data_IF_359787696088
#
_entry.id   IF_359787696088
#
_cell.length_a   1.000
_cell.length_b   1.000
_cell.length_c   1.000
_cell.angle_alpha   90.00
_cell.angle_beta   90.00
_cell.angle_gamma   90.00
#
_symmetry.space_group_name_H-M   'P 1'
#
loop_
_entity.id
_entity.type
_entity.pdbx_description
1 polymer ?
#
# COMPACT_ATOMS: atom_id res chain seq x y z
N UNK A 1 -25.96 1.29 18.04
CA UNK A 1 -24.99 0.25 17.33
C UNK A 1 -23.40 1.51 17.67
N UNK A 2 -22.54 1.21 18.18
CA UNK A 2 -21.57 1.83 18.43
C UNK A 2 -20.43 1.55 17.31
N UNK A 3 -20.44 2.43 16.32
CA UNK A 3 -19.48 2.05 14.95
C UNK A 3 -17.82 2.37 15.88
N UNK A 4 -17.20 1.26 15.99
CA UNK A 4 -15.53 1.19 16.17
C UNK A 4 -15.31 1.86 15.58
N UNK A 5 -14.24 2.98 16.14
CA UNK A 5 -13.53 4.10 14.99
C UNK A 5 -12.38 2.98 14.81
N UNK A 6 -11.94 2.05 13.90
CA UNK A 6 -11.18 1.41 13.50
C UNK A 6 -10.09 1.88 12.60
N UNK A 7 -8.72 2.03 12.67
CA UNK A 7 -7.93 2.76 12.32
C UNK A 7 -8.44 2.38 10.21
N UNK A 8 -8.68 2.77 9.33
CA UNK A 8 -8.89 2.75 8.05
C UNK A 8 -8.11 2.53 7.21
N UNK A 9 -7.50 1.61 7.12
CA UNK A 9 -6.36 1.91 5.59
C UNK A 9 -7.81 2.33 4.39
N UNK A 10 -7.28 2.45 3.43
CA UNK A 10 -7.39 2.71 2.30
C UNK A 10 -7.11 2.24 0.78
N UNK A 11 -7.79 1.20 0.00
CA UNK A 11 -7.02 -0.24 -0.91
C UNK A 11 -7.73 1.18 -2.37
N UNK A 12 -7.37 2.05 -2.96
CA UNK A 12 -7.46 2.59 -4.04
C UNK A 12 -7.29 1.51 -5.43
N UNK A 13 -8.35 1.31 -5.95
CA UNK A 13 -7.86 0.39 -7.04
C UNK A 13 -7.62 1.40 -8.36
N UNK A 14 -7.29 0.84 -9.78
CA UNK A 14 -7.08 1.61 -11.01
C UNK A 14 -7.87 2.00 -11.60
N UNK A 15 -9.33 1.29 -11.71
CA UNK A 15 -10.46 1.91 -12.03
C UNK A 15 -11.00 2.76 -11.09
N UNK A 16 -10.43 3.54 -10.21
CA UNK A 16 -10.86 4.87 -9.03
C UNK A 16 -11.67 4.39 -8.08
N UNK A 17 -11.59 2.96 -8.12
CA UNK A 17 -12.84 2.69 -6.49
C UNK A 17 -12.13 2.35 -5.42
N UNK A 18 -12.44 3.25 -4.61
CA UNK A 18 -11.79 3.06 -2.93
C UNK A 18 -12.77 1.91 -2.09
N UNK A 19 -11.27 1.15 -1.59
CA UNK A 19 -12.41 0.40 -0.68
C UNK A 19 -11.75 0.97 0.79
N UNK A 20 -12.59 0.49 1.33
CA UNK A 20 -12.30 1.00 3.40
C UNK A 20 -11.72 -0.43 3.91
N UNK A 21 -10.89 -0.69 4.74
CA UNK A 21 -10.28 -1.68 5.57
C UNK A 21 -8.97 -1.90 5.99
N UNK A 22 -8.42 -2.75 5.96
CA UNK A 22 -7.35 -3.21 6.94
C UNK A 22 -6.36 -4.12 5.94
N UNK A 23 -5.00 -3.37 5.62
CA UNK A 23 -4.06 -4.41 4.83
C UNK A 23 -3.24 -5.22 6.46
N UNK A 24 -3.47 -6.52 6.08
CA UNK A 24 -3.10 -7.47 7.28
C UNK A 24 -1.31 -7.09 7.31
N UNK A 25 -0.70 -7.09 6.14
CA UNK A 25 0.98 -6.95 6.25
C UNK A 25 1.72 -6.08 6.92
N UNK A 26 2.19 -6.02 7.90
CA UNK A 26 3.03 -5.44 8.50
C UNK A 26 3.91 -4.46 7.93
N UNK A 27 5.11 -4.85 7.01
CA UNK A 27 5.76 -4.23 6.74
C UNK A 27 6.34 -4.54 5.08
N UNK A 28 6.66 -4.04 4.31
CA UNK A 28 7.07 -3.79 2.67
C UNK A 28 8.68 -3.82 2.89
N UNK A 29 8.93 -4.57 1.99
CA UNK A 29 10.37 -4.71 1.19
C UNK A 29 10.10 -3.95 -0.20
N UNK A 30 10.95 -3.17 -0.16
CA UNK A 30 11.64 -2.17 -1.71
C UNK A 30 13.45 -3.10 -1.90
N UNK A 31 13.12 -3.54 -3.31
CA UNK A 31 14.72 -2.83 -4.15
C UNK A 31 14.86 -1.82 -4.39
N UNK A 32 16.03 -1.05 -3.90
CA UNK A 32 16.11 0.22 -4.75
C UNK A 32 17.12 0.27 -5.46
N UNK A 33 17.60 1.36 -5.78
CA UNK A 33 19.10 1.44 -6.75
C UNK A 33 20.24 1.16 -5.47
N UNK A 34 20.04 1.51 -4.19
CA UNK A 34 21.11 1.02 -3.31
C UNK A 34 21.20 0.20 -2.14
N UNK A 35 20.10 -0.97 -2.72
CA UNK A 35 19.71 -2.12 -1.90
C UNK A 35 18.94 -2.45 -1.72
N UNK A 36 18.23 -3.15 -0.50
CA UNK A 36 17.17 -3.65 -0.40
C UNK A 36 16.43 -3.33 1.01
N UNK A 37 15.43 -2.78 1.08
CA UNK A 37 14.82 -1.58 2.11
C UNK A 37 13.85 -2.27 2.78
N UNK A 38 13.70 -2.35 4.38
CA UNK A 38 12.71 -2.81 4.73
C UNK A 38 11.82 -1.92 5.62
N UNK A 39 10.40 -1.10 5.00
CA UNK A 39 9.73 -0.27 5.48
C UNK A 39 8.55 -0.82 6.59
N UNK A 40 8.22 -0.62 7.85
CA UNK A 40 7.18 -1.15 8.75
C UNK A 40 6.03 -0.24 8.29
N UNK A 41 5.24 -0.55 8.22
CA UNK A 41 3.76 -0.71 8.10
C UNK A 41 3.68 0.83 8.83
N UNK A 42 3.85 0.87 10.13
CA UNK A 42 3.35 1.94 10.88
C UNK A 42 4.27 3.18 10.84
N UNK A 43 5.30 3.36 9.68
CA UNK A 43 6.29 3.79 9.34
C UNK A 43 5.68 4.84 7.92
N UNK A 44 4.38 4.27 7.46
CA UNK A 44 4.55 4.37 6.19
C UNK A 44 3.03 5.39 5.74
N UNK A 45 2.60 6.25 5.36
CA UNK A 45 1.79 7.31 5.01
C UNK A 45 0.84 6.42 3.99
N UNK A 46 1.68 6.17 2.79
CA UNK A 46 1.07 5.68 1.34
C UNK A 46 2.19 4.78 0.76
N UNK A 47 1.51 3.72 -0.01
CA UNK A 47 2.25 2.80 -1.17
C UNK A 47 1.54 3.35 -2.26
N UNK A 48 2.54 3.85 -3.50
CA UNK A 48 1.97 3.93 -4.67
C UNK A 48 2.14 3.24 -6.00
N UNK A 49 2.04 2.19 -6.36
CA UNK A 49 2.26 1.44 -7.47
C UNK A 49 1.94 1.76 -8.91
N UNK A 50 3.00 1.79 -9.04
CA UNK A 50 3.36 2.62 -11.08
C UNK A 50 3.43 1.52 -11.27
N UNK A 51 2.92 1.78 -13.00
CA UNK A 51 2.92 1.04 -14.09
C UNK A 51 3.64 1.39 -14.82
N UNK A 52 4.55 0.59 -15.85
CA UNK A 52 4.88 0.56 -16.96
C UNK A 52 4.37 1.92 -17.67
N UNK A 53 4.49 2.84 -18.26
CA UNK A 53 3.86 3.97 -19.00
C UNK A 53 4.40 3.59 -20.34
N UNK A 54 4.85 2.84 -21.03
CA UNK A 54 5.63 2.40 -22.15
C UNK A 54 6.54 3.78 -22.33
N UNK A 55 7.09 4.58 -21.72
CA UNK A 55 8.16 5.19 -22.04
C UNK A 55 9.79 5.24 -21.84
N UNK A 56 9.78 3.82 -21.86
CA UNK A 56 11.13 2.85 -21.37
C UNK A 56 11.39 2.90 -20.19
N UNK A 57 11.48 3.83 -18.88
CA UNK A 57 11.78 4.08 -17.71
C UNK A 57 11.16 3.19 -16.85
N UNK A 58 11.83 2.48 -15.66
CA UNK A 58 11.38 0.98 -15.26
C UNK A 58 10.30 2.05 -14.04
N UNK A 59 9.40 1.52 -13.92
CA UNK A 59 8.26 2.26 -13.03
C UNK A 59 8.83 1.56 -11.76
N UNK A 60 8.80 2.33 -10.82
CA UNK A 60 9.17 2.57 -9.31
C UNK A 60 7.69 2.81 -8.24
N UNK A 61 7.77 1.51 -8.14
CA UNK A 61 6.74 1.59 -6.51
C UNK A 61 7.60 3.00 -5.68
N UNK A 62 6.32 3.73 -4.92
CA UNK A 62 6.96 4.41 -3.80
C UNK A 62 5.95 4.29 -2.56
N UNK A 63 6.84 4.34 -1.85
CA UNK A 63 6.74 4.14 -0.53
C UNK A 63 7.10 5.64 0.14
N UNK A 64 5.91 6.17 0.76
CA UNK A 64 6.36 7.93 1.61
C UNK A 64 5.82 7.18 2.88
N UNK A 65 6.84 8.05 3.74
CA UNK A 65 7.18 7.29 5.10
C UNK A 65 6.61 8.77 5.67
N UNK A 66 6.33 8.37 7.11
CA UNK A 66 5.36 9.12 8.34
C UNK A 66 6.73 10.50 8.65
N UNK A 67 7.70 10.23 8.82
CA UNK A 67 8.99 11.10 8.41
C UNK A 67 9.40 11.81 7.40
N UNK A 68 8.39 12.05 6.45
CA UNK A 68 8.59 12.38 5.24
C UNK A 68 9.64 12.23 3.77
N UNK A 69 9.76 11.16 4.26
CA UNK A 69 11.15 10.18 2.92
C UNK A 69 10.20 9.31 1.89
N UNK A 70 10.58 9.57 0.71
CA UNK A 70 10.16 8.72 -0.19
C UNK A 70 11.06 7.68 -0.50
N UNK A 71 10.58 7.01 -0.44
CA UNK A 71 11.57 5.67 -0.66
C UNK A 71 10.96 4.94 -2.18
N UNK A 72 12.01 5.02 -3.80
CA UNK A 72 11.99 4.29 -4.45
C UNK A 72 12.40 2.90 -5.08
N UNK A 73 11.51 2.39 -5.73
CA UNK A 73 11.97 0.72 -5.76
C UNK A 73 11.20 0.09 -6.33
N UNK A 74 11.27 -1.44 -6.45
CA UNK A 74 10.58 -2.14 -6.95
C UNK A 74 10.24 -3.07 -5.63
N UNK A 75 9.16 -3.14 -5.62
CA UNK A 75 8.28 -4.40 -4.26
C UNK A 75 8.70 -5.79 -4.75
N UNK A 76 9.16 -6.22 -3.31
CA UNK A 76 9.81 -7.41 -3.68
C UNK A 76 8.77 -8.79 -3.54
N UNK A 77 7.91 -8.69 -2.39
CA UNK A 77 7.06 -9.74 -1.99
C UNK A 77 5.68 -8.97 -1.81
N UNK A 78 5.26 -8.35 -2.83
CA UNK A 78 3.71 -8.26 -2.45
C UNK A 78 3.20 -8.23 -4.18
N UNK A 79 3.16 -9.37 -4.43
CA UNK A 79 2.27 -9.57 -5.81
C UNK A 79 0.72 -9.63 -5.56
N UNK A 80 0.59 -9.33 -4.44
CA UNK A 80 -0.66 -9.78 -3.80
C UNK A 80 -1.33 -8.71 -2.39
N UNK A 81 -2.16 -8.41 -1.96
CA UNK A 81 -2.36 -7.46 -0.88
C UNK A 81 -3.80 -8.37 -0.02
N UNK A 82 -3.29 -8.84 0.79
CA UNK A 82 -4.40 -9.25 1.46
C UNK A 82 -5.25 -8.09 2.45
N UNK A 83 -6.44 -7.66 2.02
CA UNK A 83 -7.12 -6.22 2.79
C UNK A 83 -8.21 -7.21 3.20
N UNK A 84 -8.65 -6.94 4.67
CA UNK A 84 -10.03 -6.98 5.02
C UNK A 84 -11.23 -6.04 4.98
N UNK A 85 -12.27 -6.14 4.05
CA UNK A 85 -13.06 -5.16 3.90
C UNK A 85 -13.88 -4.66 5.37
N UNK A 86 -14.40 -3.47 5.28
CA UNK A 86 -14.80 -2.72 6.48
C UNK A 86 -16.36 -3.02 6.77
N UNK A 87 -16.60 -3.36 5.65
CA UNK A 87 -18.00 -3.65 4.81
C UNK A 87 -18.70 -5.18 5.94
N UNK A 88 -17.52 -5.88 5.65
CA UNK A 88 -17.82 -7.23 5.56
C UNK A 88 -16.96 -8.12 6.94
N UNK A 89 -15.96 -7.45 6.93
CA UNK A 89 -14.94 -8.16 7.51
C UNK A 89 -14.12 -9.55 6.53
N UNK A 90 -15.11 -9.28 5.46
CA UNK A 90 -14.00 -10.41 4.47
C UNK A 90 -12.81 -10.04 3.70
N UNK A 91 -11.94 -10.97 4.00
CA UNK A 91 -10.54 -10.80 3.55
C UNK A 91 -10.40 -10.91 1.81
N UNK A 92 -9.96 -9.79 1.41
CA UNK A 92 -9.60 -10.16 -0.19
C UNK A 92 -8.40 -10.37 -0.75
N UNK A 93 -8.55 -10.95 -1.44
CA UNK A 93 -6.73 -10.89 -1.92
C UNK A 93 -6.55 -10.51 -3.41
N UNK A 94 -6.11 -8.54 -3.72
CA UNK A 94 -6.05 -7.90 -4.38
C UNK A 94 -4.40 -7.95 -4.96
N UNK A 95 -4.64 -8.07 -6.42
CA UNK A 95 -3.66 -8.37 -7.46
C UNK A 95 -2.86 -7.43 -7.21
N UNK A 96 -1.52 -6.33 -7.29
CA UNK A 96 -0.98 -5.31 -7.06
C UNK A 96 -0.96 -4.59 -8.31
N UNK A 97 -1.44 -5.21 -9.42
CA UNK A 97 -1.59 -5.05 -10.55
C UNK A 97 -2.88 -4.07 -10.66
N UNK A 98 -4.04 -4.48 -9.93
CA UNK A 98 -5.32 -3.62 -9.87
C UNK A 98 -4.99 -2.54 -8.82
N UNK A 99 -4.41 -2.37 -8.01
CA UNK A 99 -4.05 -1.80 -7.10
C UNK A 99 -3.23 -0.13 -7.51
N UNK A 100 -3.99 0.67 -7.87
CA UNK A 100 -3.19 2.22 -7.80
C UNK A 100 -2.42 2.57 -6.68
N UNK A 101 -3.02 3.04 -5.46
CA UNK A 101 -2.26 3.23 -3.90
C UNK A 101 -3.04 2.58 -2.82
N UNK A 102 -2.44 2.42 -1.64
CA UNK A 102 -2.58 1.85 -0.37
C UNK A 102 -1.94 3.30 0.42
N UNK A 103 -3.31 3.56 1.04
CA UNK A 103 -3.68 4.87 2.26
C UNK A 103 -3.13 4.22 3.75
N UNK A 104 -2.58 4.35 4.81
CA UNK A 104 -2.33 3.95 5.82
C UNK A 104 -3.35 5.04 6.65
N UNK A 105 -4.28 5.16 7.24
CA UNK A 105 -4.47 6.44 8.07
C UNK A 105 -4.44 6.18 9.52
N UNK A 106 -4.14 5.26 10.29
CA UNK A 106 -3.94 4.98 11.32
C UNK A 106 -2.41 5.41 11.56
N UNK A 107 -1.90 5.57 11.25
CA UNK A 107 -0.35 5.54 11.77
C UNK A 107 -0.07 7.38 12.07
N UNK A 108 -1.05 7.60 12.21
CA UNK A 108 -1.05 9.31 13.00
C UNK A 108 -1.54 9.85 14.13
N UNK A 109 -1.52 9.13 14.81
CA UNK A 109 -1.69 8.65 16.15
C UNK A 109 -0.69 9.27 16.87
#
# INVERSE_FOLDING_TARGET
MQQTVYSKDLLVLRDGQALSGKVIKNEFKMRTAFGDVTVKKDNIIHIHFMRPDGTGFPPTDEIRTNTGDDIRGQLIQAQTISFVLAEDNQTERVPKDNINTLLFLGSQD
#
